data_IF_504405725030
#
_entry.id   IF_504405725030
#
_cell.length_a   1.000
_cell.length_b   1.000
_cell.length_c   1.000
_cell.angle_alpha   90.00
_cell.angle_beta   90.00
_cell.angle_gamma   90.00
#
_symmetry.space_group_name_H-M   'P 1'
#
loop_
_entity.id
_entity.type
_entity.pdbx_description
1 polymer ?
#
# COMPACT_ATOMS: atom_id res chain seq x y z
N UNK A 1 0.93 42.06 57.10
CA UNK A 1 -0.37 41.69 56.21
C UNK A 1 -0.64 40.69 56.29
N UNK A 2 -2.10 40.54 56.08
CA UNK A 2 -3.10 39.34 56.16
C UNK A 2 -3.03 39.16 54.45
N UNK A 3 -3.95 38.53 53.88
CA UNK A 3 -4.76 37.37 54.25
C UNK A 3 -4.99 35.99 53.24
N UNK A 4 -5.60 35.17 54.05
CA UNK A 4 -6.56 34.19 53.33
C UNK A 4 -6.25 33.57 51.94
N UNK A 5 -6.01 32.43 52.10
CA UNK A 5 -6.71 31.32 50.72
C UNK A 5 -7.96 30.62 51.16
N UNK A 6 -9.29 30.92 50.94
CA UNK A 6 -10.00 30.67 50.95
C UNK A 6 -10.01 28.91 49.94
N UNK A 7 -10.46 28.21 50.75
CA UNK A 7 -10.92 26.49 50.25
C UNK A 7 -12.30 26.78 49.78
N UNK A 8 -12.49 26.28 48.63
CA UNK A 8 -14.05 25.74 48.81
C UNK A 8 -13.77 24.15 48.15
N UNK A 9 -14.64 22.76 48.96
CA UNK A 9 -14.23 21.55 49.12
C UNK A 9 -15.50 21.43 47.87
N UNK A 10 -15.40 20.28 46.49
CA UNK A 10 -16.01 18.92 46.51
C UNK A 10 -15.34 18.55 45.93
N UNK A 11 -15.16 17.25 46.32
CA UNK A 11 -14.90 15.67 46.27
C UNK A 11 -14.37 14.92 46.88
N UNK A 12 -14.51 14.48 47.36
CA UNK A 12 -14.89 13.02 48.57
C UNK A 12 -15.17 12.28 47.75
N UNK A 13 -14.46 11.24 46.80
CA UNK A 13 -15.26 9.47 46.99
C UNK A 13 -14.06 9.04 46.16
N UNK A 14 -13.74 8.08 46.69
CA UNK A 14 -12.86 6.64 46.23
C UNK A 14 -11.51 6.73 46.85
N UNK A 15 -10.97 6.62 47.51
CA UNK A 15 -9.88 5.81 48.37
C UNK A 15 -10.29 5.04 49.68
N UNK A 16 -11.24 4.02 49.93
CA UNK A 16 -11.47 2.84 50.28
C UNK A 16 -10.62 1.77 50.15
N UNK A 17 -9.36 1.53 51.18
CA UNK A 17 -9.11 0.39 51.51
C UNK A 17 -8.00 -0.95 50.67
N UNK A 18 -6.28 -0.07 51.14
CA UNK A 18 -5.48 0.03 51.38
C UNK A 18 -5.18 -0.90 52.92
N UNK A 19 -5.74 -1.67 53.26
CA UNK A 19 -5.44 -2.51 54.56
C UNK A 19 -4.53 -3.98 54.48
N UNK A 20 -3.53 -3.73 54.42
CA UNK A 20 -3.35 -5.53 54.80
C UNK A 20 -1.68 -5.55 54.48
N UNK A 21 -1.43 -5.20 55.84
CA UNK A 21 -0.08 -6.15 56.55
C UNK A 21 1.36 -4.98 56.13
N UNK A 22 2.12 -4.87 57.60
CA UNK A 22 3.38 -5.14 58.06
C UNK A 22 4.45 -4.23 57.34
N UNK A 23 4.43 -2.70 58.36
CA UNK A 23 5.90 -2.12 58.68
C UNK A 23 7.03 -2.81 59.45
N UNK A 24 7.78 -3.44 58.93
CA UNK A 24 9.19 -3.43 60.01
C UNK A 24 9.92 -2.79 59.10
N UNK A 25 10.65 -2.01 60.03
CA UNK A 25 11.91 -0.96 60.13
C UNK A 25 13.04 -1.60 59.26
N UNK A 26 13.36 -0.81 58.21
CA UNK A 26 14.66 -1.44 57.72
C UNK A 26 15.97 -0.37 58.45
N UNK A 27 16.47 -0.58 59.54
CA UNK A 27 17.92 -0.49 59.76
C UNK A 27 19.08 -0.96 58.98
N UNK A 28 19.46 0.48 59.04
CA UNK A 28 21.40 0.12 58.07
C UNK A 28 22.02 -1.06 58.88
N UNK A 29 22.32 -1.93 58.12
CA UNK A 29 23.85 -2.48 57.62
C UNK A 29 24.14 -3.64 56.46
N UNK A 30 24.95 -3.31 56.12
CA UNK A 30 25.51 -3.87 54.80
C UNK A 30 25.61 -5.52 54.81
N UNK A 31 25.39 -6.10 54.24
CA UNK A 31 25.35 -7.12 53.73
C UNK A 31 25.86 -8.12 52.61
N UNK A 32 26.93 -8.32 52.87
CA UNK A 32 27.68 -9.38 51.57
C UNK A 32 27.31 -10.02 50.87
N UNK A 33 27.30 -10.00 49.61
CA UNK A 33 27.15 -11.16 49.25
C UNK A 33 27.87 -12.39 48.69
N UNK A 34 27.80 -13.63 49.11
CA UNK A 34 29.03 -14.63 48.93
C UNK A 34 28.95 -15.11 47.78
N UNK A 35 30.46 -15.28 47.50
CA UNK A 35 30.67 -16.71 45.93
C UNK A 35 29.14 -17.86 46.23
N UNK A 36 28.88 -18.28 45.41
CA UNK A 36 27.99 -19.58 44.97
C UNK A 36 28.28 -19.47 44.11
N UNK A 37 28.53 -20.60 43.54
CA UNK A 37 28.40 -21.99 42.30
C UNK A 37 28.54 -21.44 40.98
N UNK A 38 29.03 -21.47 40.45
CA UNK A 38 29.07 -21.22 38.75
C UNK A 38 27.98 -22.12 38.27
N UNK A 39 27.33 -21.64 37.44
CA UNK A 39 26.81 -22.12 36.14
C UNK A 39 25.62 -20.95 35.45
N UNK A 40 26.24 -19.78 35.37
CA UNK A 40 25.34 -18.80 34.59
C UNK A 40 26.24 -19.12 33.00
N UNK A 41 25.28 -19.77 32.39
CA UNK A 41 25.28 -20.10 30.50
C UNK A 41 25.46 -18.79 30.03
N UNK A 42 26.61 -18.25 30.08
CA UNK A 42 26.90 -16.95 29.08
C UNK A 42 26.07 -16.91 28.26
N UNK A 43 24.21 -16.30 27.80
CA UNK A 43 23.52 -16.58 27.23
C UNK A 43 24.81 -15.85 25.74
N UNK A 44 24.97 -16.67 24.87
CA UNK A 44 25.82 -16.26 23.59
C UNK A 44 25.22 -15.07 23.25
N UNK A 45 25.92 -14.13 22.87
CA UNK A 45 25.62 -12.98 22.10
C UNK A 45 25.76 -13.31 20.71
N UNK A 46 25.26 -14.41 20.17
CA UNK A 46 24.80 -15.18 18.51
C UNK A 46 24.47 -13.50 18.28
N UNK A 47 25.64 -13.04 18.22
CA UNK A 47 25.05 -11.73 16.94
C UNK A 47 24.00 -11.90 15.84
N UNK A 48 23.04 -12.19 16.37
CA UNK A 48 22.03 -11.92 14.94
C UNK A 48 22.41 -11.54 13.86
N UNK A 49 23.37 -11.86 12.89
CA UNK A 49 23.74 -11.43 11.69
C UNK A 49 22.39 -10.99 10.80
N UNK A 50 22.39 -10.10 10.99
CA UNK A 50 21.26 -9.10 10.15
C UNK A 50 21.49 -9.84 9.23
N UNK A 51 20.51 -10.83 8.41
CA UNK A 51 21.47 -11.38 7.01
C UNK A 51 21.05 -10.15 5.90
N UNK A 52 22.03 -9.16 6.00
CA UNK A 52 22.25 -8.45 4.93
C UNK A 52 21.54 -9.70 3.18
N UNK A 53 20.54 -9.93 3.54
CA UNK A 53 19.78 -10.48 2.40
C UNK A 53 20.25 -9.94 0.80
N UNK A 54 20.48 -10.73 -0.19
CA UNK A 54 20.72 -10.20 -1.34
C UNK A 54 19.89 -9.15 -1.82
N UNK A 55 19.95 -7.89 -1.34
CA UNK A 55 18.89 -6.84 -1.83
C UNK A 55 18.89 -6.50 -3.14
N UNK A 56 18.19 -7.29 -3.83
CA UNK A 56 17.59 -6.98 -5.09
C UNK A 56 17.14 -5.67 -5.25
N UNK A 57 16.68 -5.41 -6.54
CA UNK A 57 16.71 -3.56 -6.72
C UNK A 57 15.00 -3.41 -5.86
N UNK A 58 15.40 -2.34 -4.41
CA UNK A 58 13.82 -2.23 -3.94
C UNK A 58 13.92 -0.59 -4.58
N UNK A 59 12.42 -0.23 -4.37
CA UNK A 59 11.92 0.91 -4.90
C UNK A 59 10.89 -0.01 -6.08
N UNK A 60 9.41 0.86 -6.16
CA UNK A 60 8.92 2.16 -6.17
C UNK A 60 7.73 1.49 -5.14
N UNK A 61 7.63 2.88 -4.42
CA UNK A 61 6.38 2.62 -3.82
C UNK A 61 5.09 3.20 -5.27
N UNK A 62 4.08 2.10 -4.82
CA UNK A 62 2.66 2.76 -5.85
C UNK A 62 1.32 2.44 -4.76
N UNK A 63 1.20 3.67 -4.88
CA UNK A 63 -0.35 3.88 -4.12
C UNK A 63 -1.93 4.35 -4.93
N UNK A 64 -2.78 2.88 -4.43
CA UNK A 64 -3.97 3.33 -5.47
C UNK A 64 -4.92 4.04 -4.71
N UNK A 65 -6.00 4.82 -5.35
CA UNK A 65 -6.90 5.34 -4.25
C UNK A 65 -7.88 5.68 -5.07
N UNK A 66 -8.87 4.70 -4.78
CA UNK A 66 -10.53 5.22 -5.06
C UNK A 66 -11.08 5.83 -4.12
N UNK A 67 -11.96 6.98 -4.29
CA UNK A 67 -13.21 7.72 -3.41
C UNK A 67 -14.22 8.32 -4.76
N UNK A 68 -14.99 8.23 -4.49
CA UNK A 68 -16.39 8.95 -5.16
C UNK A 68 -16.06 8.72 -6.77
N UNK A 69 -16.31 9.16 -7.67
CA UNK A 69 -15.93 9.06 -9.17
C UNK A 69 -14.60 8.99 -9.86
N UNK A 70 -13.80 9.15 -9.09
CA UNK A 70 -11.68 8.80 -9.43
C UNK A 70 -11.24 8.12 -8.67
N UNK A 71 -10.20 7.74 -9.81
CA UNK A 71 -9.50 6.60 -9.19
C UNK A 71 -8.30 7.07 -9.46
N UNK A 72 -6.89 6.70 -9.04
CA UNK A 72 -6.05 7.71 -8.96
C UNK A 72 -4.73 6.56 -8.38
N UNK A 73 -4.15 6.14 -9.39
CA UNK A 73 -2.66 5.38 -9.39
C UNK A 73 -1.23 6.48 -9.43
N UNK A 74 -0.73 6.95 -8.11
CA UNK A 74 0.16 7.45 -7.81
C UNK A 74 1.53 6.68 -7.66
N UNK A 75 2.81 6.45 -8.18
CA UNK A 75 4.01 5.90 -7.95
C UNK A 75 4.70 7.10 -7.65
N UNK A 76 6.09 6.69 -7.16
CA UNK A 76 6.98 7.63 -6.76
C UNK A 76 8.37 6.92 -7.96
N UNK A 77 9.43 8.13 -8.28
CA UNK A 77 10.30 7.46 -8.80
C UNK A 77 11.94 6.33 -8.75
N UNK A 78 11.81 6.61 -7.23
CA UNK A 78 13.31 5.88 -7.21
C UNK A 78 13.26 4.44 -6.67
N UNK A 79 14.60 4.34 -7.25
CA UNK A 79 15.16 3.04 -7.64
C UNK A 79 16.69 2.69 -7.06
N UNK A 80 16.73 2.11 -5.77
CA UNK A 80 17.21 1.42 -4.95
C UNK A 80 17.98 0.23 -5.20
N UNK A 81 19.76 0.13 -5.31
CA UNK A 81 20.14 -1.10 -5.24
C UNK A 81 20.87 -1.44 -4.26
N UNK A 82 20.49 -2.35 -3.30
CA UNK A 82 21.72 -2.17 -1.98
C UNK A 82 21.32 -0.28 -1.23
N UNK A 83 22.64 -0.10 -1.42
CA UNK A 83 22.44 1.18 -0.36
C UNK A 83 22.34 2.08 -1.18
N UNK A 84 22.77 2.24 -2.37
CA UNK A 84 22.72 3.09 -3.52
C UNK A 84 21.61 3.64 -4.06
N UNK A 85 21.06 5.20 -4.58
CA UNK A 85 19.87 5.08 -5.24
C UNK A 85 20.60 5.42 -6.84
N UNK A 86 20.05 4.40 -7.80
CA UNK A 86 20.53 4.42 -9.22
C UNK A 86 20.02 5.38 -10.03
N UNK A 87 18.36 5.34 -9.84
CA UNK A 87 17.76 6.06 -10.52
C UNK A 87 16.58 6.54 -9.63
N UNK A 88 16.53 8.36 -9.81
CA UNK A 88 15.28 8.74 -8.89
C UNK A 88 13.71 8.98 -9.67
N UNK A 89 13.80 9.06 -11.09
CA UNK A 89 12.79 9.01 -11.73
C UNK A 89 12.29 8.10 -12.71
N UNK A 90 12.08 6.81 -12.22
CA UNK A 90 11.65 6.11 -12.79
C UNK A 90 9.97 6.06 -13.00
N UNK A 91 9.39 5.73 -13.71
CA UNK A 91 7.41 5.96 -14.11
C UNK A 91 7.15 4.14 -14.17
N UNK A 92 7.24 3.80 -13.15
CA UNK A 92 6.20 2.56 -12.64
C UNK A 92 4.70 2.76 -13.09
N UNK A 93 4.56 4.01 -13.09
CA UNK A 93 2.62 3.62 -13.31
C UNK A 93 2.32 4.15 -14.89
N UNK A 94 1.69 3.34 -15.32
CA UNK A 94 0.90 3.56 -16.72
C UNK A 94 -0.34 3.44 -17.00
N UNK A 95 -1.04 4.14 -18.33
CA UNK A 95 -2.31 3.28 -18.69
C UNK A 95 -2.18 2.29 -19.58
N UNK A 96 -3.32 1.22 -19.17
CA UNK A 96 -3.39 0.21 -20.59
C UNK A 96 -4.34 0.14 -21.08
N UNK A 97 -4.50 0.15 -22.30
CA UNK A 97 -5.13 0.67 -23.28
C UNK A 97 -6.09 1.76 -23.18
N UNK A 98 -7.95 1.79 -23.29
CA UNK A 98 -8.04 3.01 -22.83
C UNK A 98 -8.77 3.54 -21.65
N UNK A 99 -9.24 2.72 -20.84
CA UNK A 99 -10.10 2.50 -19.57
C UNK A 99 -9.54 1.86 -18.14
N UNK A 100 -8.00 1.56 -18.41
CA UNK A 100 -7.51 0.86 -17.56
C UNK A 100 -5.93 1.54 -17.19
N UNK A 101 -5.75 1.15 -15.79
CA UNK A 101 -4.45 1.98 -15.09
C UNK A 101 -3.94 1.00 -14.38
N UNK A 102 -2.84 1.05 -14.12
CA UNK A 102 -1.62 0.22 -13.64
C UNK A 102 -0.10 0.94 -12.65
N UNK A 103 0.19 0.16 -11.77
CA UNK A 103 1.44 0.50 -11.41
C UNK A 103 2.03 -0.75 -10.90
N UNK A 104 3.42 -0.71 -10.74
CA UNK A 104 4.15 -2.08 -10.33
C UNK A 104 5.00 -1.95 -9.30
N UNK A 105 5.35 -2.87 -8.80
CA UNK A 105 6.68 -2.85 -7.84
C UNK A 105 7.50 -3.96 -8.20
N UNK A 106 8.35 -3.67 -8.45
CA UNK A 106 9.62 -4.33 -8.64
C UNK A 106 10.58 -4.41 -9.93
N UNK A 107 10.94 -5.52 -10.23
CA UNK A 107 12.08 -5.06 -11.37
C UNK A 107 11.33 -4.29 -12.76
N UNK A 108 12.10 -3.49 -13.33
CA UNK A 108 11.34 -2.76 -14.73
C UNK A 108 11.06 -3.50 -15.77
N UNK A 109 12.21 -4.11 -16.27
CA UNK A 109 11.82 -5.17 -17.33
C UNK A 109 10.69 -6.37 -16.99
N UNK A 110 10.57 -6.43 -16.10
CA UNK A 110 9.61 -7.27 -15.13
C UNK A 110 8.18 -6.74 -15.49
N UNK A 111 7.63 -5.51 -15.12
CA UNK A 111 6.79 -4.17 -15.07
C UNK A 111 6.58 -4.34 -16.87
N UNK A 112 7.64 -4.31 -17.52
CA UNK A 112 7.30 -4.18 -19.26
C UNK A 112 6.65 -5.35 -19.57
N UNK A 113 7.06 -6.49 -18.94
CA UNK A 113 6.36 -8.13 -19.72
C UNK A 113 5.22 -7.91 -19.47
N UNK A 114 4.83 -7.79 -17.79
CA UNK A 114 3.90 -8.13 -16.91
C UNK A 114 2.65 -7.40 -17.95
N UNK A 115 2.90 -5.86 -17.80
CA UNK A 115 1.58 -5.13 -18.33
C UNK A 115 0.91 -5.53 -19.70
N UNK A 116 2.54 -5.69 -20.92
CA UNK A 116 2.29 -6.46 -22.05
C UNK A 116 1.48 -7.32 -21.86
N UNK A 117 1.33 -8.65 -21.33
CA UNK A 117 0.57 -9.62 -21.19
C UNK A 117 -0.38 -9.09 -20.73
N UNK A 118 -0.57 -7.90 -19.39
CA UNK A 118 -1.61 -7.85 -19.02
C UNK A 118 -3.03 -7.26 -20.41
N UNK A 119 -2.59 -6.81 -21.13
CA UNK A 119 -2.75 -6.04 -21.99
C UNK A 119 -2.93 -6.83 -23.49
N UNK A 120 -2.68 -7.72 -23.44
CA UNK A 120 -3.14 -9.02 -24.08
C UNK A 120 -4.32 -9.81 -23.71
N UNK A 121 -3.88 -9.88 -22.23
CA UNK A 121 -5.28 -10.59 -21.98
C UNK A 121 -6.74 -9.89 -21.70
N UNK A 122 -6.47 -8.41 -21.76
CA UNK A 122 -7.71 -7.03 -22.19
C UNK A 122 -7.94 -7.22 -23.18
N UNK A 123 -7.24 -7.30 -24.23
CA UNK A 123 -7.96 -7.71 -25.65
C UNK A 123 -8.86 -8.67 -25.92
N UNK A 124 -8.01 -9.81 -25.19
CA UNK A 124 -8.58 -11.16 -25.35
C UNK A 124 -10.45 -11.17 -24.67
N UNK A 125 -10.44 -10.43 -23.68
CA UNK A 125 -11.52 -10.43 -23.19
C UNK A 125 -12.31 -9.39 -22.80
N UNK A 126 -12.06 -8.35 -24.12
CA UNK A 126 -13.41 -7.38 -24.09
C UNK A 126 -13.09 -6.18 -22.97
N UNK A 127 -11.53 -5.97 -22.07
CA UNK A 127 -11.59 -5.07 -21.29
C UNK A 127 -12.42 -5.44 -20.03
N UNK A 128 -12.49 -6.70 -19.97
CA UNK A 128 -12.76 -7.63 -18.26
C UNK A 128 -11.73 -7.66 -17.44
N UNK A 129 -11.37 -6.64 -16.77
CA UNK A 129 -10.13 -6.73 -15.92
C UNK A 129 -10.05 -7.55 -14.97
N UNK A 130 -11.30 -8.02 -14.30
CA UNK A 130 -11.77 -9.41 -13.61
C UNK A 130 -10.80 -10.53 -14.12
N UNK A 131 -11.46 -11.01 -15.22
CA UNK A 131 -11.05 -11.94 -15.86
C UNK A 131 -9.67 -12.02 -16.73
N UNK A 132 -9.16 -11.25 -17.57
CA UNK A 132 -7.61 -10.45 -17.82
C UNK A 132 -6.97 -10.89 -16.60
N UNK A 133 -6.87 -10.59 -15.37
CA UNK A 133 -6.18 -10.25 -14.41
C UNK A 133 -5.99 -11.85 -13.86
N UNK A 134 -7.32 -12.65 -13.31
CA UNK A 134 -7.40 -13.87 -13.42
C UNK A 134 -6.49 -15.00 -14.36
N UNK A 135 -6.61 -14.67 -15.56
CA UNK A 135 -5.77 -15.69 -16.38
C UNK A 135 -4.51 -14.66 -16.66
N UNK A 136 -3.99 -13.54 -16.52
CA UNK A 136 -2.76 -13.60 -16.37
C UNK A 136 -2.43 -13.95 -14.97
N UNK A 137 -2.74 -14.08 -13.60
CA UNK A 137 -2.37 -14.26 -12.71
C UNK A 137 -2.27 -16.44 -12.88
N UNK A 138 -2.86 -16.67 -13.65
CA UNK A 138 -2.78 -18.20 -14.01
C UNK A 138 -1.71 -17.99 -14.98
N UNK A 139 -1.25 -17.66 -16.04
CA UNK A 139 -0.18 -17.46 -16.82
C UNK A 139 1.33 -17.46 -15.77
N UNK A 140 1.06 -16.39 -14.90
CA UNK A 140 2.22 -16.40 -13.96
C UNK A 140 2.34 -17.20 -13.29
N UNK A 141 1.45 -18.42 -12.70
CA UNK A 141 1.77 -19.30 -11.96
C UNK A 141 2.45 -20.70 -12.37
N UNK A 142 2.19 -20.65 -14.18
CA UNK A 142 2.42 -21.64 -14.76
C UNK A 142 4.14 -21.06 -15.66
N UNK A 143 4.15 -19.97 -16.27
CA UNK A 143 6.06 -19.40 -16.35
C UNK A 143 6.80 -19.98 -15.63
N UNK A 144 7.88 -20.41 -15.79
CA UNK A 144 8.94 -21.05 -15.05
C UNK A 144 9.57 -19.48 -14.64
N UNK A 145 10.17 -18.47 -15.66
CA UNK A 145 10.62 -17.18 -15.14
C UNK A 145 9.67 -16.42 -14.13
N UNK A 146 8.52 -16.22 -14.57
CA UNK A 146 8.00 -15.35 -13.80
C UNK A 146 7.57 -15.51 -12.49
N UNK A 147 7.74 -16.52 -12.14
CA UNK A 147 7.01 -17.39 -10.27
C UNK A 147 8.27 -16.93 -9.51
N UNK A 148 9.70 -16.80 -10.08
CA UNK A 148 10.47 -16.54 -9.21
C UNK A 148 10.21 -14.42 -9.29
N UNK A 149 9.98 -13.99 -9.70
CA UNK A 149 9.65 -12.43 -9.29
C UNK A 149 8.99 -12.64 -8.16
N UNK A 150 9.63 -11.53 -7.24
CA UNK A 150 8.65 -10.68 -5.90
C UNK A 150 8.03 -9.53 -6.45
N UNK A 151 7.82 -9.51 -7.41
CA UNK A 151 6.79 -8.68 -8.19
C UNK A 151 4.81 -8.76 -7.48
N UNK A 152 5.01 -7.52 -7.47
CA UNK A 152 3.18 -7.15 -7.44
C UNK A 152 3.20 -6.02 -7.92
N UNK A 153 2.25 -5.81 -8.91
CA UNK A 153 0.91 -5.35 -9.88
C UNK A 153 0.05 -4.69 -8.74
N UNK A 154 -0.49 -3.44 -9.13
CA UNK A 154 -1.74 -2.75 -9.05
C UNK A 154 -2.28 -2.70 -10.40
N UNK A 155 -3.57 -2.72 -10.55
CA UNK A 155 -4.24 -2.58 -11.94
C UNK A 155 -6.01 -2.18 -11.32
N UNK A 156 -6.80 -1.32 -11.84
CA UNK A 156 -7.67 -0.70 -11.78
C UNK A 156 -8.61 0.15 -13.07
N UNK A 157 -9.52 -0.15 -12.96
CA UNK A 157 -10.46 0.35 -14.06
C UNK A 157 -11.27 1.24 -13.35
N UNK A 158 -12.56 1.61 -13.50
CA UNK A 158 -13.71 2.80 -13.30
C UNK A 158 -14.94 1.72 -11.99
N UNK A 159 -14.10 0.27 -12.07
CA UNK A 159 -15.49 -0.44 -11.16
C UNK A 159 -14.48 -1.01 -9.92
N UNK A 160 -13.55 -1.51 -10.45
CA UNK A 160 -12.70 -2.70 -9.39
C UNK A 160 -11.13 -2.23 -9.21
N UNK A 161 -10.88 -2.38 -8.41
CA UNK A 161 -9.28 -2.23 -8.25
C UNK A 161 -8.53 -3.54 -7.26
N UNK A 162 -7.78 -3.76 -8.24
CA UNK A 162 -7.18 -5.40 -8.19
C UNK A 162 -5.75 -5.20 -7.92
N UNK A 163 -5.33 -6.19 -6.90
CA UNK A 163 -3.18 -6.41 -6.45
C UNK A 163 -3.27 -7.46 -7.01
N UNK A 164 -1.88 -8.09 -8.19
CA UNK A 164 -2.10 -8.99 -9.10
C UNK A 164 -0.42 -9.35 -8.49
N UNK A 165 -0.39 -11.04 -7.54
CA UNK A 165 0.89 -10.98 -7.17
C UNK A 165 2.06 -12.28 -8.13
N UNK A 166 2.75 -12.37 -7.87
CA UNK A 166 3.72 -13.72 -8.39
C UNK A 166 3.67 -14.73 -8.05
N UNK A 167 2.87 -14.64 -6.81
CA UNK A 167 2.09 -16.18 -6.43
C UNK A 167 0.40 -16.56 -7.31
N UNK A 168 0.19 -15.58 -8.17
CA UNK A 168 -0.76 -15.81 -8.60
C UNK A 168 -2.19 -15.52 -7.86
N UNK A 169 -1.95 -14.48 -7.11
CA UNK A 169 -3.13 -14.19 -6.16
C UNK A 169 -3.65 -13.04 -7.09
N UNK A 170 -5.16 -12.71 -7.07
CA UNK A 170 -5.89 -11.40 -7.12
C UNK A 170 -6.74 -11.15 -6.11
N UNK A 171 -6.27 -10.06 -5.90
CA UNK A 171 -6.91 -9.58 -4.39
C UNK A 171 -7.41 -8.34 -4.60
N UNK A 172 -8.87 -7.89 -4.15
CA UNK A 172 -9.68 -6.60 -4.13
C UNK A 172 -9.38 -6.01 -2.87
N UNK A 173 -9.83 -4.86 -2.63
CA UNK A 173 -9.34 -4.01 -1.42
C UNK A 173 -10.92 -3.92 -0.93
N UNK A 174 -10.83 -4.31 0.33
CA UNK A 174 -12.23 -3.88 1.00
C UNK A 174 -12.85 -2.04 0.69
N UNK A 175 -11.70 -1.02 1.24
CA UNK A 175 -11.72 0.04 1.24
C UNK A 175 -11.35 0.69 0.26
N UNK A 176 -11.12 0.01 -1.20
CA UNK A 176 -10.41 0.85 -2.42
C UNK A 176 -9.08 1.50 -2.23
N UNK A 177 -8.47 1.19 -1.12
CA UNK A 177 -7.11 1.54 -1.22
C UNK A 177 -5.88 0.46 -1.01
N UNK A 178 -5.27 0.68 -2.02
CA UNK A 178 -3.60 -0.22 -2.32
C UNK A 178 -2.69 0.37 -2.38
N UNK A 179 -1.80 -0.01 -1.18
CA UNK A 179 -0.39 0.85 -1.16
C UNK A 179 0.49 -1.07 -1.43
N UNK A 180 1.48 -0.88 -2.59
CA UNK A 180 2.66 -1.89 -3.07
C UNK A 180 3.72 -1.04 -3.07
N UNK A 181 4.81 -1.87 -2.86
CA UNK A 181 6.27 -1.62 -3.00
C UNK A 181 6.81 -1.84 -1.38
N UNK A 182 8.04 -0.46 -1.47
CA UNK A 182 8.90 -0.36 -0.17
C UNK A 182 8.13 0.34 0.66
N UNK A 183 7.48 1.48 0.27
CA UNK A 183 6.73 2.51 1.27
C UNK A 183 5.08 1.89 1.29
N UNK A 184 4.90 0.89 0.35
CA UNK A 184 3.05 0.61 0.14
C UNK A 184 2.70 1.00 1.89
N UNK A 185 3.11 -0.05 2.84
CA UNK A 185 2.34 0.23 3.95
C UNK A 185 2.37 1.55 4.52
N UNK A 186 3.29 2.08 4.53
CA UNK A 186 3.32 3.80 5.02
C UNK A 186 2.31 4.81 4.14
N UNK A 187 2.16 4.65 3.00
CA UNK A 187 0.89 5.23 2.14
C UNK A 187 -0.19 4.45 2.09
N UNK A 188 -0.47 3.69 2.22
CA UNK A 188 -2.09 2.94 2.47
C UNK A 188 -2.53 3.11 3.79
N UNK A 189 -1.71 3.44 4.74
CA UNK A 189 -2.47 3.97 6.21
C UNK A 189 -2.28 5.16 6.63
N UNK A 190 -1.52 5.99 5.39
CA UNK A 190 -1.62 7.34 5.25
C UNK A 190 -2.67 7.68 5.04
N UNK A 191 -3.14 7.26 3.08
CA UNK A 191 -4.40 6.99 2.75
C UNK A 191 -5.97 6.81 3.48
N UNK A 192 -5.05 5.40 4.22
CA UNK A 192 -6.84 5.15 4.69
C UNK A 192 -7.23 6.30 6.37
N UNK A 193 -6.50 6.32 6.31
CA UNK A 193 -6.56 7.88 7.30
C UNK A 193 -6.86 8.92 7.10
N UNK A 194 -6.85 9.29 5.76
CA UNK A 194 -7.34 10.57 5.00
C UNK A 194 -8.46 10.35 4.37
N UNK A 195 -8.87 9.39 4.43
CA UNK A 195 -10.35 8.57 2.94
C UNK A 195 -11.48 8.98 3.77
N UNK A 196 -12.02 9.35 4.78
CA UNK A 196 -13.30 9.40 5.34
C UNK A 196 -13.24 10.70 5.88
N UNK A 197 -12.28 11.85 5.43
CA UNK A 197 -12.45 13.37 5.63
C UNK A 197 -13.44 14.33 4.38
N UNK A 198 -13.77 14.50 4.97
CA UNK A 198 -14.96 15.71 4.21
C UNK A 198 -14.00 16.31 3.57
N UNK A 199 -14.47 17.20 2.19
CA UNK A 199 -13.31 18.25 1.04
C UNK A 199 -12.18 17.34 0.79
N UNK A 200 -12.10 15.92 0.87
CA UNK A 200 -10.67 15.60 -0.15
C UNK A 200 -11.10 14.83 -0.82
N UNK A 201 -10.36 14.91 -2.23
CA UNK A 201 -10.34 14.34 -3.66
C UNK A 201 -9.63 13.45 -3.10
N UNK A 202 -9.80 12.30 -4.77
CA UNK A 202 -9.23 11.06 -4.24
C UNK A 202 -7.12 11.11 -4.74
N UNK A 203 -6.94 12.48 -5.62
CA UNK A 203 -5.92 12.76 -6.02
C UNK A 203 -5.08 13.38 -4.63
N UNK A 204 -6.06 14.48 -3.74
CA UNK A 204 -5.28 15.01 -2.71
C UNK A 204 -4.55 13.95 -1.88
N UNK A 205 -5.88 13.12 -1.30
CA UNK A 205 -5.36 11.84 -0.15
C UNK A 205 -4.00 11.13 -1.18
N UNK A 206 -3.98 11.04 -2.60
CA UNK A 206 -3.21 10.09 -2.79
C UNK A 206 -1.52 11.17 -2.69
N UNK A 207 -1.91 12.40 -3.00
CA UNK A 207 0.02 13.17 -3.12
C UNK A 207 -0.17 12.99 -1.86
N UNK A 208 -1.15 13.38 -0.85
CA UNK A 208 -0.34 13.63 0.41
C UNK A 208 -0.09 12.61 1.29
N UNK A 209 -0.47 11.31 1.59
CA UNK A 209 -0.39 10.15 1.69
C UNK A 209 0.96 9.74 1.07
N UNK A 210 1.10 9.93 -0.43
CA UNK A 210 2.50 9.22 -1.09
C UNK A 210 3.99 10.13 -0.51
N UNK A 211 3.46 11.26 0.24
CA UNK A 211 4.69 12.93 0.81
C UNK A 211 4.93 12.01 2.47
N UNK A 212 4.18 11.32 2.76
CA UNK A 212 4.10 10.79 3.62
C UNK A 212 4.52 9.49 4.11
N UNK A 213 4.37 9.07 2.83
CA UNK A 213 5.53 7.38 2.72
C UNK A 213 6.84 7.91 2.31
N UNK A 214 7.15 8.74 1.13
CA UNK A 214 8.71 9.36 1.19
C UNK A 214 9.30 10.21 2.45
N UNK A 215 8.72 10.85 3.28
CA UNK A 215 9.50 11.16 4.78
C UNK A 215 9.36 10.03 5.64
N UNK A 216 8.95 8.87 5.54
CA UNK A 216 9.23 7.92 6.28
C UNK A 216 10.09 6.91 5.56
N UNK A 217 10.33 7.05 4.15
CA UNK A 217 10.63 5.64 3.74
C UNK A 217 11.77 5.76 3.12
N UNK A 218 13.17 5.59 3.46
CA UNK A 218 14.41 5.89 2.93
C UNK A 218 14.15 5.32 1.24
N UNK A 219 13.42 4.17 0.57
CA UNK A 219 12.86 4.13 -0.83
C UNK A 219 12.27 4.52 -1.55
N UNK A 220 11.95 5.30 -1.02
CA UNK A 220 10.51 6.11 -1.37
C UNK A 220 10.65 7.69 -1.41
N UNK A 221 10.68 8.51 -2.83
CA UNK A 221 10.77 9.69 -2.98
C UNK A 221 9.87 10.85 -2.66
N UNK A 222 10.11 12.11 -3.01
CA UNK A 222 9.02 13.18 -3.36
C UNK A 222 8.62 13.48 -5.00
N UNK A 223 9.10 12.60 -5.86
CA UNK A 223 9.46 12.78 -7.00
C UNK A 223 7.83 11.45 -7.55
N UNK A 224 6.77 11.74 -7.78
CA UNK A 224 5.54 10.96 -8.32
C UNK A 224 5.17 11.21 -9.57
N UNK A 225 4.66 10.14 -10.13
CA UNK A 225 4.05 10.15 -11.37
C UNK A 225 2.33 9.35 -11.00
N UNK A 226 1.18 10.50 -11.72
CA UNK A 226 -0.14 10.21 -11.42
C UNK A 226 -0.94 10.16 -12.58
N UNK A 227 -1.61 8.49 -12.30
CA UNK A 227 -2.28 8.08 -13.91
C UNK A 227 -3.86 8.11 -12.85
N UNK A 228 -4.81 8.98 -13.59
CA UNK A 228 -6.21 8.89 -13.23
C UNK A 228 -7.17 7.93 -14.21
N UNK A 229 -8.55 8.06 -13.44
CA UNK A 229 -9.57 7.27 -14.62
C UNK A 229 -10.78 8.63 -13.81
N UNK A 230 -11.53 9.16 -14.17
CA UNK A 230 -12.70 9.59 -14.40
C UNK A 230 -14.09 8.75 -14.48
N UNK A 231 -14.72 8.05 -13.48
CA UNK A 231 -15.56 7.28 -13.68
C UNK A 231 -16.77 7.70 -14.02
N UNK A 232 -17.11 9.51 -14.10
CA UNK A 232 -18.41 10.01 -14.46
C UNK A 232 -18.51 9.76 -16.07
N UNK A 233 -17.11 9.98 -17.01
CA UNK A 233 -16.57 10.20 -18.46
C UNK A 233 -17.45 8.41 -18.84
N UNK A 234 -17.06 7.18 -18.47
CA UNK A 234 -17.37 5.87 -18.98
C UNK A 234 -18.44 6.05 -19.34
N UNK A 235 -19.49 6.21 -18.93
CA UNK A 235 -21.17 6.91 -19.05
C UNK A 235 -21.35 6.96 -20.64
N UNK A 236 -20.48 8.53 -20.54
CA UNK A 236 -20.73 9.07 -22.11
C UNK A 236 -20.07 8.07 -23.09
N UNK A 237 -18.81 7.28 -23.21
CA UNK A 237 -18.21 6.89 -24.17
C UNK A 237 -19.06 5.64 -24.29
N UNK A 238 -19.45 4.95 -23.64
CA UNK A 238 -20.14 3.53 -23.81
C UNK A 238 -21.46 3.98 -24.40
N UNK A 239 -22.09 4.94 -23.80
CA UNK A 239 -23.44 5.57 -24.92
C UNK A 239 -23.35 6.41 -26.50
N UNK A 240 -22.17 6.89 -26.25
CA UNK A 240 -21.17 7.40 -27.96
C UNK A 240 -21.11 5.79 -28.71
N UNK A 241 -20.74 4.77 -28.22
CA UNK A 241 -20.01 3.42 -29.13
C UNK A 241 -21.45 2.52 -29.23
N UNK A 242 -22.37 2.78 -27.97
CA UNK A 242 -23.54 1.88 -28.30
C UNK A 242 -24.54 2.96 -29.76
N UNK A 243 -24.40 3.92 -29.51
CA UNK A 243 -25.32 4.72 -30.53
C UNK A 243 -24.32 4.76 -31.68
N UNK A 244 -23.25 4.15 -32.35
CA UNK A 244 -22.74 3.95 -33.22
C UNK A 244 -23.00 2.39 -33.79
N UNK A 245 -23.32 1.41 -32.82
CA UNK A 245 -23.89 1.04 -33.63
C UNK A 245 -25.58 0.14 -33.90
N UNK A 246 -26.12 0.92 -33.66
CA UNK A 246 -27.61 1.30 -33.85
C UNK A 246 -28.00 1.96 -35.14
N UNK A 247 -26.61 2.68 -36.26
CA UNK A 247 -26.82 2.81 -37.46
C UNK A 247 -26.87 1.64 -38.62
N UNK A 248 -26.70 0.67 -38.37
CA UNK A 248 -26.76 -0.13 -39.55
C UNK A 248 -28.11 -0.21 -40.77
N UNK A 249 -28.24 0.55 -41.19
CA UNK A 249 -29.37 0.71 -42.31
C UNK A 249 -30.24 -0.68 -42.23
N UNK A 250 -31.65 -0.41 -42.45
CA UNK A 250 -32.66 -1.56 -42.60
C UNK A 250 -32.35 -2.72 -43.77
N UNK A 251 -31.98 -3.37 -43.45
CA UNK A 251 -32.55 -5.25 -44.83
C UNK A 251 -32.97 -4.28 -45.34
N UNK A 252 -32.84 -4.08 -47.03
CA UNK A 252 -33.83 -4.12 -48.15
C UNK A 252 -35.00 -5.46 -48.40
N UNK A 253 -36.00 -4.83 -48.17
CA UNK A 253 -36.76 -5.83 -47.98
C UNK A 253 -37.24 -5.92 -49.87
N UNK A 254 -36.63 -7.14 -50.32
CA UNK A 254 -37.25 -7.63 -51.82
C UNK A 254 -38.17 -8.03 -51.99
N UNK A 255 -39.13 -7.53 -52.80
CA UNK A 255 -40.18 -7.79 -52.89
C UNK A 255 -40.60 -8.76 -54.49
#
# INVERSE_FOLDING_TARGET
MGTRLLRHPHLLSLARCARGRGLQELDGSAVQYGSFGSSFSVLDHSSRHMHTENRGMLGTTVLCVRKNNKVIIIGDGQVTLGNEIIKPNVRKVRRLGANVIGGFAGGTADSFTLFERLESKLEEHSGQLTRAAVELAKAWRTDKFLRRLDAVMVVADAEISLTITGNGDVLEPYDGVIGIGSGGSYASAAARALIDLPDWDAEAIAKKAMKIAADCCIYTNHNFTIEQIDVAQRSSEVVKQAASLSTSEPCPTTS
#
